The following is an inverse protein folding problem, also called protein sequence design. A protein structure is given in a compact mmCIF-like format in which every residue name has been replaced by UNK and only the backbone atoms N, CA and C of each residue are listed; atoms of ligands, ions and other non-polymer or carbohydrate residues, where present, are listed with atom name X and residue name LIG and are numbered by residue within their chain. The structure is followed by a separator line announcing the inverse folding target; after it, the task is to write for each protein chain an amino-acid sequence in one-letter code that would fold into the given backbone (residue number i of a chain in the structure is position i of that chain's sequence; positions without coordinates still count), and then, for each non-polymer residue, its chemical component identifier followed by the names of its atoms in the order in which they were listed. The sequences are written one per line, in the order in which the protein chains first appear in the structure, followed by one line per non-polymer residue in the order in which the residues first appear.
data_IF_009830524630
#
_entry.id   IF_009830524630
#
_cell.length_a   1.000
_cell.length_b   1.000
_cell.length_c   1.000
_cell.angle_alpha   90.00
_cell.angle_beta   90.00
_cell.angle_gamma   90.00
#
_symmetry.space_group_name_H-M   'P 1'
#
loop_
_entity.id
_entity.type
_entity.pdbx_description
1 polymer ?
#
# COMPACT_ATOMS: atom_id res chain seq x y z
N UNK A 1 -46.80 -15.55 8.94
CA UNK A 1 -45.95 -15.52 10.17
C UNK A 1 -44.94 -16.54 9.52
N UNK A 2 -45.12 -17.04 9.07
CA UNK A 2 -44.44 -18.92 8.39
C UNK A 2 -43.00 -18.52 7.45
N UNK A 3 -43.45 -17.19 6.32
CA UNK A 3 -42.25 -16.95 5.27
C UNK A 3 -41.18 -16.63 6.27
N UNK A 4 -41.16 -15.42 7.57
CA UNK A 4 -39.80 -14.96 7.87
C UNK A 4 -38.90 -16.40 8.60
N UNK A 5 -39.59 -17.05 8.98
CA UNK A 5 -38.96 -18.51 9.96
C UNK A 5 -38.14 -18.90 8.76
N UNK A 6 -38.27 -19.44 7.58
CA UNK A 6 -37.95 -20.08 7.13
C UNK A 6 -37.21 -19.50 6.10
N UNK A 7 -37.10 -18.08 6.28
CA UNK A 7 -36.00 -17.28 5.19
C UNK A 7 -34.92 -17.05 6.31
N UNK A 8 -34.90 -17.34 7.56
CA UNK A 8 -33.94 -17.33 8.76
C UNK A 8 -33.14 -18.32 8.47
N UNK A 9 -34.03 -19.68 8.71
CA UNK A 9 -33.45 -20.47 8.95
C UNK A 9 -32.77 -20.92 7.38
N UNK A 10 -33.30 -20.59 5.91
CA UNK A 10 -32.26 -20.51 5.42
C UNK A 10 -30.84 -19.52 5.31
N UNK A 11 -30.92 -18.80 5.21
CA UNK A 11 -30.17 -17.83 5.60
C UNK A 11 -29.16 -18.02 6.39
N UNK A 12 -29.42 -18.66 8.10
CA UNK A 12 -28.30 -19.35 9.01
C UNK A 12 -28.05 -20.35 7.82
N UNK A 13 -28.27 -21.26 7.47
CA UNK A 13 -27.73 -22.91 6.70
C UNK A 13 -26.86 -22.21 5.86
N UNK A 14 -26.72 -21.24 4.75
CA UNK A 14 -26.45 -20.39 4.15
C UNK A 14 -24.91 -20.06 4.86
N UNK A 15 -24.75 -19.17 5.94
CA UNK A 15 -23.97 -18.24 6.58
C UNK A 15 -23.10 -19.54 7.12
N UNK A 16 -23.47 -20.90 7.62
CA UNK A 16 -23.25 -22.14 8.31
C UNK A 16 -22.14 -22.74 7.13
N UNK A 17 -23.20 -23.09 6.19
CA UNK A 17 -21.65 -23.54 4.79
C UNK A 17 -20.77 -22.54 4.47
N UNK A 18 -21.14 -21.23 4.46
CA UNK A 18 -20.28 -20.53 3.64
C UNK A 18 -19.09 -20.31 5.11
N UNK A 19 -19.24 -20.35 6.19
CA UNK A 19 -18.55 -20.58 7.26
C UNK A 19 -17.35 -21.91 7.34
N UNK A 20 -18.00 -22.89 7.06
CA UNK A 20 -17.59 -23.78 7.05
C UNK A 20 -16.15 -24.07 5.93
N UNK A 21 -17.06 -23.67 4.88
CA UNK A 21 -16.21 -23.59 3.50
C UNK A 21 -14.94 -23.35 3.52
N UNK A 22 -14.91 -21.35 4.44
CA UNK A 22 -13.92 -20.72 4.32
C UNK A 22 -12.70 -20.79 5.59
N UNK A 23 -13.27 -21.73 6.40
CA UNK A 23 -12.87 -22.23 7.86
C UNK A 23 -12.00 -23.16 6.99
N UNK A 24 -12.24 -24.22 6.03
CA UNK A 24 -11.45 -25.60 5.28
C UNK A 24 -10.52 -24.63 4.37
N UNK A 25 -10.83 -23.79 3.70
CA UNK A 25 -10.27 -22.36 2.64
C UNK A 25 -8.83 -21.97 3.53
N UNK A 26 -9.14 -21.37 5.00
CA UNK A 26 -8.16 -20.97 5.44
C UNK A 26 -7.52 -22.24 6.44
N UNK A 27 -8.05 -22.85 6.91
CA UNK A 27 -6.73 -24.33 7.62
C UNK A 27 -5.79 -24.77 6.28
N UNK A 28 -6.38 -25.29 5.08
CA UNK A 28 -5.55 -25.49 3.77
C UNK A 28 -4.47 -24.76 3.01
N UNK A 29 -4.85 -23.23 3.69
CA UNK A 29 -3.60 -22.10 3.57
C UNK A 29 -2.73 -22.27 4.35
N UNK A 30 -3.07 -22.57 6.15
CA UNK A 30 -2.36 -21.95 6.92
C UNK A 30 -1.33 -23.63 6.97
N UNK A 31 -2.14 -24.70 6.05
CA UNK A 31 -0.90 -26.00 6.16
C UNK A 31 -0.01 -25.98 5.20
N UNK A 32 -0.32 -24.95 4.35
CA UNK A 32 0.63 -25.06 3.00
C UNK A 32 1.45 -23.80 3.64
N UNK A 33 1.34 -22.76 4.57
CA UNK A 33 2.08 -22.09 5.08
C UNK A 33 3.09 -22.68 5.73
N UNK A 34 2.43 -23.54 7.08
CA UNK A 34 3.48 -24.25 7.84
C UNK A 34 4.30 -25.25 7.40
N UNK A 35 3.96 -26.04 5.74
CA UNK A 35 4.86 -26.82 5.25
C UNK A 35 6.27 -26.17 4.67
N UNK A 36 5.99 -24.58 4.68
CA UNK A 36 6.76 -23.52 3.83
C UNK A 36 8.32 -23.70 4.79
N UNK A 37 9.59 -24.28 4.55
CA UNK A 37 10.65 -23.19 4.96
C UNK A 37 11.04 -21.85 5.83
N UNK A 38 11.14 -21.53 6.94
CA UNK A 38 11.14 -20.11 7.31
C UNK A 38 12.18 -20.01 6.79
N UNK A 39 12.69 -18.78 6.01
CA UNK A 39 14.16 -18.14 5.92
C UNK A 39 14.57 -17.03 7.14
N UNK A 40 13.81 -16.74 7.99
CA UNK A 40 14.32 -15.95 9.18
C UNK A 40 14.63 -16.90 10.87
N UNK A 41 14.57 -18.17 10.06
CA UNK A 41 15.15 -18.94 10.67
C UNK A 41 16.60 -19.93 10.31
N UNK A 42 16.79 -20.73 10.96
CA UNK A 42 17.92 -21.58 10.56
C UNK A 42 17.67 -22.45 9.64
N UNK A 43 18.60 -22.77 8.64
CA UNK A 43 17.88 -23.51 7.58
C UNK A 43 17.26 -24.84 8.11
N UNK A 44 16.10 -25.37 7.52
CA UNK A 44 15.50 -26.24 7.67
C UNK A 44 14.51 -26.32 8.43
N UNK A 45 14.50 -25.03 9.09
CA UNK A 45 13.10 -25.01 10.11
C UNK A 45 11.69 -24.66 9.49
N UNK A 46 10.72 -24.82 9.44
CA UNK A 46 9.49 -24.51 8.75
C UNK A 46 8.74 -23.14 9.45
N UNK A 47 7.84 -22.71 9.06
CA UNK A 47 6.78 -21.63 9.71
C UNK A 47 6.40 -22.95 10.47
N UNK A 48 5.94 -22.00 11.97
CA UNK A 48 5.26 -22.13 13.31
C UNK A 48 4.45 -21.14 13.27
N UNK A 49 2.67 -21.50 13.76
CA UNK A 49 1.80 -20.89 14.39
C UNK A 49 2.06 -19.46 15.54
N UNK A 50 3.36 -20.09 16.00
CA UNK A 50 3.49 -19.35 17.22
C UNK A 50 4.73 -17.67 16.89
N UNK A 51 4.80 -18.27 15.62
CA UNK A 51 5.71 -17.07 14.32
C UNK A 51 5.09 -16.31 14.23
N UNK A 52 3.99 -16.72 13.57
CA UNK A 52 2.81 -15.98 12.65
C UNK A 52 2.22 -15.20 14.03
N UNK A 53 1.85 -15.75 15.00
CA UNK A 53 1.07 -14.62 16.17
C UNK A 53 2.04 -13.67 16.55
N UNK A 54 2.86 -14.04 16.72
CA UNK A 54 4.55 -13.21 17.31
C UNK A 54 4.27 -12.16 16.33
N UNK A 55 4.74 -12.46 15.08
CA UNK A 55 4.70 -11.03 13.93
C UNK A 55 2.94 -10.93 13.79
N UNK A 56 2.15 -11.37 14.04
CA UNK A 56 0.92 -11.01 14.14
C UNK A 56 0.88 -9.71 14.99
N UNK A 57 0.92 -9.98 16.54
CA UNK A 57 1.44 -9.03 17.57
C UNK A 57 2.06 -7.54 17.31
N UNK A 58 3.43 -8.31 16.70
CA UNK A 58 4.75 -7.51 16.76
C UNK A 58 3.85 -6.29 15.28
N UNK A 59 3.93 -6.54 14.43
CA UNK A 59 2.41 -5.51 13.31
C UNK A 59 1.46 -5.00 14.35
N UNK A 60 0.75 -5.41 14.99
CA UNK A 60 -0.50 -4.72 15.77
C UNK A 60 0.49 -3.71 16.97
N UNK A 61 1.27 -4.10 17.70
CA UNK A 61 2.05 -3.06 18.63
C UNK A 61 2.79 -1.89 17.74
N UNK A 62 3.47 -2.44 16.51
CA UNK A 62 4.15 -1.53 15.59
C UNK A 62 3.17 -0.44 15.21
N UNK A 63 2.03 -0.52 14.78
CA UNK A 63 0.83 0.34 14.59
C UNK A 63 -0.12 1.01 15.48
N UNK A 64 0.39 0.59 16.76
CA UNK A 64 -0.50 0.99 17.71
C UNK A 64 0.76 1.83 18.40
N UNK A 65 1.82 1.17 18.19
CA UNK A 65 3.01 2.39 18.86
C UNK A 65 3.72 3.35 17.69
N UNK A 66 3.55 3.69 16.72
CA UNK A 66 3.93 4.09 15.94
C UNK A 66 3.14 5.15 15.88
N UNK A 67 3.90 6.83 16.83
CA UNK A 67 3.27 7.59 16.97
C UNK A 67 3.23 8.81 15.84
N UNK A 68 2.03 9.53 16.05
CA UNK A 68 1.36 10.35 15.07
C UNK A 68 2.44 11.30 13.94
N UNK A 69 4.15 11.00 14.65
CA UNK A 69 4.91 11.63 13.57
C UNK A 69 5.60 11.26 12.85
N UNK A 70 5.48 9.99 12.79
CA UNK A 70 5.80 8.66 11.83
C UNK A 70 4.74 8.54 10.87
N UNK A 71 3.76 8.57 10.88
CA UNK A 71 2.35 8.63 9.78
C UNK A 71 2.96 9.99 9.44
N UNK A 72 2.49 10.82 9.91
CA UNK A 72 3.40 12.35 9.13
C UNK A 72 3.94 12.29 8.91
N UNK A 73 5.41 11.85 8.95
CA UNK A 73 6.81 11.49 8.07
C UNK A 73 6.43 11.01 6.81
N UNK A 74 5.51 9.97 6.66
CA UNK A 74 4.94 8.85 6.06
C UNK A 74 4.06 9.60 5.05
N UNK A 75 3.16 10.32 5.36
CA UNK A 75 2.06 11.16 4.60
C UNK A 75 2.70 12.48 3.87
N UNK A 76 3.78 13.01 4.60
CA UNK A 76 4.92 14.08 4.01
C UNK A 76 5.38 13.54 2.53
N UNK A 77 5.98 11.78 3.18
CA UNK A 77 7.01 11.42 1.94
C UNK A 77 6.12 10.88 0.72
N UNK A 78 5.26 10.59 1.34
CA UNK A 78 3.75 10.44 0.04
C UNK A 78 3.40 11.54 -0.75
N UNK A 79 3.42 12.58 -0.70
CA UNK A 79 3.07 13.72 -1.37
C UNK A 79 4.06 14.30 -2.27
N UNK A 80 5.73 14.18 -1.20
CA UNK A 80 6.78 14.42 -2.11
C UNK A 80 6.66 13.61 -3.41
N UNK A 81 6.71 12.60 -3.18
CA UNK A 81 6.76 11.30 -4.38
C UNK A 81 5.20 11.63 -5.14
N UNK A 82 4.08 11.35 -4.91
CA UNK A 82 3.33 11.64 -5.77
C UNK A 82 3.24 13.40 -6.45
N UNK A 83 4.08 14.34 -6.17
CA UNK A 83 4.72 15.42 -7.09
C UNK A 83 5.46 15.61 -8.02
N UNK A 84 6.88 14.69 -7.31
CA UNK A 84 7.42 13.98 -8.43
C UNK A 84 7.42 13.01 -9.58
N UNK A 85 6.16 12.43 -9.15
CA UNK A 85 5.71 11.60 -10.13
C UNK A 85 4.98 12.74 -11.25
N UNK A 86 4.17 13.24 -10.74
CA UNK A 86 3.24 14.51 -11.79
C UNK A 86 3.83 15.34 -12.11
N UNK A 87 5.34 15.71 -12.00
CA UNK A 87 6.67 16.47 -12.44
C UNK A 87 7.48 15.70 -13.49
N UNK A 88 7.70 14.49 -13.14
CA UNK A 88 8.12 13.72 -14.80
C UNK A 88 7.06 13.85 -15.77
N UNK A 89 5.95 12.98 -15.27
CA UNK A 89 5.14 12.91 -16.43
C UNK A 89 4.67 14.45 -17.19
N UNK A 90 4.40 15.57 -16.36
CA UNK A 90 5.03 16.87 -17.40
C UNK A 90 5.88 17.31 -17.77
N UNK A 91 7.33 17.04 -17.45
CA UNK A 91 7.98 16.88 -18.47
C UNK A 91 8.33 16.16 -19.14
N UNK A 92 7.40 14.70 -19.78
CA UNK A 92 7.72 13.75 -20.46
C UNK A 92 7.18 14.35 -21.22
N UNK A 93 5.62 15.19 -21.10
CA UNK A 93 4.85 15.84 -22.21
C UNK A 93 5.42 16.69 -22.93
N UNK A 94 6.54 17.81 -21.73
CA UNK A 94 6.92 18.66 -22.68
C UNK A 94 7.84 18.50 -23.68
N UNK A 95 8.69 17.26 -23.24
CA UNK A 95 9.39 16.46 -24.24
C UNK A 95 8.31 15.95 -25.58
N UNK A 96 7.26 16.09 -25.92
CA UNK A 96 6.62 15.46 -27.19
C UNK A 96 6.56 16.54 -27.98
N UNK A 97 6.98 16.08 -28.98
CA UNK A 97 7.21 16.59 -30.57
C UNK A 97 5.79 17.27 -30.64
N UNK A 98 4.60 16.68 -30.68
CA UNK A 98 3.34 17.11 -30.71
C UNK A 98 3.15 18.28 -29.74
N UNK A 99 3.59 18.63 -28.72
CA UNK A 99 2.95 20.06 -28.07
C UNK A 99 4.07 20.76 -28.29
N UNK A 100 4.54 20.66 -29.05
CA UNK A 100 5.35 22.00 -29.62
C UNK A 100 4.51 22.64 -30.80
N UNK A 101 3.16 22.07 -31.34
CA UNK A 101 2.38 22.25 -32.30
C UNK A 101 1.11 23.01 -31.29
N UNK A 102 1.38 23.36 -30.20
CA UNK A 102 -0.02 23.69 -28.87
C UNK A 102 0.41 25.02 -28.83
N UNK A 103 -0.91 26.04 -28.81
CA UNK A 103 -0.76 27.71 -28.67
C UNK A 103 0.12 27.90 -27.28
N UNK A 104 1.15 29.17 -27.61
CA UNK A 104 2.46 29.43 -26.73
C UNK A 104 1.28 29.57 -25.67
N UNK A 105 -0.32 30.15 -25.65
CA UNK A 105 -0.95 30.17 -24.21
C UNK A 105 -1.04 29.03 -23.18
N UNK A 106 -0.82 27.70 -23.90
CA UNK A 106 -1.33 26.78 -23.25
C UNK A 106 0.21 25.68 -22.74
N UNK A 107 1.28 26.37 -24.02
CA UNK A 107 2.20 26.40 -23.43
C UNK A 107 3.35 26.95 -21.78
N UNK A 108 2.81 28.08 -22.05
CA UNK A 108 2.45 29.21 -20.86
C UNK A 108 1.60 28.49 -19.56
N UNK A 109 0.53 28.19 -19.80
CA UNK A 109 0.33 27.39 -18.27
C UNK A 109 0.95 26.14 -18.18
N UNK A 110 0.97 25.07 -19.11
CA UNK A 110 1.93 24.26 -18.41
C UNK A 110 3.52 24.42 -17.80
N UNK A 111 3.98 25.41 -18.02
CA UNK A 111 5.21 26.06 -17.36
C UNK A 111 4.81 26.58 -15.94
N UNK A 112 3.72 27.34 -15.79
CA UNK A 112 3.28 28.01 -14.59
C UNK A 112 2.81 26.82 -13.78
N UNK A 113 2.32 25.46 -14.10
CA UNK A 113 1.96 24.72 -13.27
C UNK A 113 2.84 23.99 -13.07
N UNK A 114 4.30 23.41 -13.58
CA UNK A 114 5.49 23.27 -13.07
C UNK A 114 6.05 23.76 -12.18
N UNK A 115 5.97 25.58 -12.03
CA UNK A 115 6.97 26.12 -11.35
C UNK A 115 5.95 26.00 -10.08
N UNK A 116 4.78 25.59 -9.76
CA UNK A 116 4.19 25.78 -8.55
C UNK A 116 3.87 24.37 -8.40
N UNK A 117 4.23 23.81 -9.20
CA UNK A 117 4.11 21.53 -8.36
C UNK A 117 6.24 22.04 -7.91
N UNK A 118 6.89 22.62 -8.55
CA UNK A 118 8.22 22.56 -7.93
C UNK A 118 8.85 23.48 -6.45
N UNK A 119 7.87 24.13 -6.70
CA UNK A 119 7.79 25.06 -5.72
C UNK A 119 6.88 24.82 -4.24
N UNK A 120 5.98 24.29 -4.18
CA UNK A 120 5.68 23.35 -3.46
C UNK A 120 6.57 22.17 -2.71
N UNK A 121 7.04 21.34 -3.99
CA UNK A 121 8.20 19.90 -3.55
C UNK A 121 8.95 20.95 -2.55
N UNK A 122 9.73 22.03 -3.00
CA UNK A 122 10.87 22.94 -2.65
C UNK A 122 10.53 22.86 -1.00
N UNK A 123 9.23 23.39 -0.43
CA UNK A 123 8.44 23.68 0.51
C UNK A 123 8.52 22.80 1.13
N UNK A 124 8.11 21.42 1.22
CA UNK A 124 7.57 20.25 1.61
C UNK A 124 8.73 19.35 1.73
N UNK A 125 9.84 19.68 0.74
CA UNK A 125 11.60 18.89 1.40
C UNK A 125 12.37 19.30 2.75
N UNK A 126 11.90 21.19 2.38
CA UNK A 126 12.90 21.14 3.67
C UNK A 126 12.80 21.34 5.12
N UNK A 127 12.05 20.08 5.42
CA UNK A 127 11.68 19.85 6.66
C UNK A 127 11.71 18.05 6.83
N UNK A 128 12.42 17.53 5.86
CA UNK A 128 12.56 15.67 5.93
C UNK A 128 14.03 15.76 5.58
N UNK A 129 14.66 15.70 7.09
CA UNK A 129 15.84 14.89 7.61
C UNK A 129 15.76 13.59 7.33
N UNK A 130 16.99 12.96 5.88
CA UNK A 130 17.01 12.00 5.90
C UNK A 130 16.15 11.17 4.65
N UNK A 131 16.26 11.60 3.95
CA UNK A 131 15.55 11.11 2.64
C UNK A 131 16.56 9.22 2.29
N UNK A 132 15.99 8.41 2.92
CA UNK A 132 16.33 7.11 2.39
C UNK A 132 16.19 6.56 1.14
N UNK A 133 17.78 6.58 0.49
CA UNK A 133 17.91 6.46 -0.73
C UNK A 133 17.09 5.55 -2.18
N UNK A 134 16.43 5.87 -2.59
CA UNK A 134 15.99 4.99 -3.72
C UNK A 134 15.29 3.68 -3.82
N UNK A 135 15.89 2.94 -3.19
CA UNK A 135 16.03 1.51 -3.55
C UNK A 135 14.99 0.43 -2.87
N UNK A 136 15.15 1.10 -1.52
CA UNK A 136 14.29 0.53 -0.10
C UNK A 136 12.88 0.65 -0.33
N UNK A 137 12.36 1.71 -1.11
CA UNK A 137 11.22 2.24 -1.24
C UNK A 137 10.61 1.42 -2.28
N UNK A 138 11.05 0.98 -3.47
CA UNK A 138 10.01 0.20 -4.34
C UNK A 138 9.81 -0.99 -4.08
N UNK A 139 10.52 -2.16 -2.67
CA UNK A 139 10.01 -3.19 -2.19
C UNK A 139 8.92 -2.85 -0.98
N UNK A 140 8.80 -1.13 -0.46
CA UNK A 140 7.55 -0.69 0.71
C UNK A 140 6.00 -0.97 -0.66
N UNK A 141 6.90 -0.40 -1.92
CA UNK A 141 5.79 0.29 -2.94
C UNK A 141 5.01 -1.25 -2.98
N UNK A 142 5.47 -2.14 -3.21
CA UNK A 142 5.22 -3.47 -4.02
C UNK A 142 4.09 -3.98 -2.78
N UNK A 143 4.65 -3.67 -1.87
CA UNK A 143 3.51 -4.60 -1.03
C UNK A 143 2.61 -4.17 -0.39
N UNK A 144 2.20 -2.68 -0.94
CA UNK A 144 1.35 -1.70 -0.33
C UNK A 144 0.34 -1.97 -1.28
N UNK A 145 0.59 -1.87 -2.47
CA UNK A 145 -0.36 -1.88 -3.54
C UNK A 145 -1.38 -3.32 -4.25
N UNK A 146 -0.92 -4.41 -3.46
CA UNK A 146 -1.06 -5.59 -4.13
C UNK A 146 -2.41 -6.56 -2.81
N UNK A 147 -2.22 -5.36 -2.23
CA UNK A 147 -3.33 -5.85 -0.52
C UNK A 147 -4.53 -5.23 -0.40
N UNK A 148 -4.70 -4.56 -1.35
CA UNK A 148 -6.58 -3.38 -1.28
C UNK A 148 -7.43 -4.22 -2.05
#
# INVERSE_FOLDING_TARGET
MWSGIQQLSHWLSKKFKLATKRRRETHEQLENLLSKQNPFKQPGCKYKVAFFQKQWNHQRTFRADHTDEEQERRDKLIKIYEHQGTLASLRERLLDPELLLLPEKDIKKNVKAIEKVAAKLGKEAEGVENLPSGEENSIMLFFTLHTA
#
